data_IF_833119653597
#
_entry.id   IF_833119653597
#
_cell.length_a   1.000
_cell.length_b   1.000
_cell.length_c   1.000
_cell.angle_alpha   90.00
_cell.angle_beta   90.00
_cell.angle_gamma   90.00
#
_symmetry.space_group_name_H-M   'P 1'
#
loop_
_entity.id
_entity.type
_entity.pdbx_description
1 polymer ?
#
# COMPACT_ATOMS: atom_id res chain seq x y z
N UNK A 1 -21.73 16.27 -7.83
CA UNK A 1 -22.69 15.98 -9.08
C UNK A 1 -23.92 16.44 -9.16
N UNK A 2 -24.37 17.26 -9.87
CA UNK A 2 -25.57 17.72 -10.16
C UNK A 2 -26.12 16.74 -11.29
N UNK A 3 -27.63 16.31 -10.57
CA UNK A 3 -28.43 15.12 -11.01
C UNK A 3 -29.66 16.23 -11.41
N UNK A 4 -30.18 16.36 -12.52
CA UNK A 4 -31.22 17.02 -13.22
C UNK A 4 -32.11 16.15 -14.20
N UNK A 5 -32.85 15.90 -13.60
CA UNK A 5 -34.19 15.12 -14.62
C UNK A 5 -35.44 16.00 -15.18
N UNK A 6 -35.25 16.63 -16.02
CA UNK A 6 -35.98 17.06 -17.10
C UNK A 6 -37.77 16.35 -17.11
N UNK A 7 -38.17 16.64 -15.82
CA UNK A 7 -40.18 16.50 -15.80
C UNK A 7 -40.32 16.61 -14.44
N UNK A 8 -41.78 17.26 -14.51
CA UNK A 8 -41.98 17.87 -13.15
C UNK A 8 -41.64 18.48 -12.15
N UNK A 9 -41.86 19.41 -11.83
CA UNK A 9 -41.87 20.67 -10.63
C UNK A 9 -41.47 20.53 -9.39
N UNK A 10 -40.11 19.97 -9.09
CA UNK A 10 -39.90 19.50 -7.96
C UNK A 10 -38.22 20.12 -7.56
N UNK A 11 -38.48 20.94 -6.27
CA UNK A 11 -37.17 21.11 -6.33
C UNK A 11 -35.94 20.89 -5.81
N UNK A 12 -34.82 21.12 -6.66
CA UNK A 12 -33.35 20.92 -6.70
C UNK A 12 -33.10 20.54 -5.39
N UNK A 13 -32.98 18.56 -5.20
CA UNK A 13 -32.28 18.70 -4.34
C UNK A 13 -30.80 18.02 -4.49
N UNK A 14 -30.42 18.31 -3.18
CA UNK A 14 -28.31 18.20 -3.16
C UNK A 14 -28.31 16.65 -2.91
N UNK A 15 -27.73 15.85 -3.52
CA UNK A 15 -27.10 14.44 -3.50
C UNK A 15 -25.90 14.38 -3.05
N UNK A 16 -25.60 14.43 -1.38
CA UNK A 16 -24.53 14.16 -0.66
C UNK A 16 -23.82 12.73 -1.85
N UNK A 17 -22.44 13.07 -2.23
CA UNK A 17 -21.42 11.97 -3.19
C UNK A 17 -20.84 11.39 -2.06
N UNK A 18 -21.33 9.89 -1.97
CA UNK A 18 -21.01 9.04 -0.79
C UNK A 18 -19.68 8.51 -1.47
N UNK A 19 -18.65 8.68 -1.11
CA UNK A 19 -17.07 7.81 -1.63
C UNK A 19 -17.47 6.53 -1.96
N UNK A 20 -17.27 6.31 -3.47
CA UNK A 20 -16.98 4.87 -3.29
C UNK A 20 -16.40 4.07 -2.45
N UNK A 21 -17.14 2.72 -2.16
CA UNK A 21 -16.47 2.24 -1.13
C UNK A 21 -15.71 0.64 -1.84
N UNK A 22 -16.03 1.05 -3.20
CA UNK A 22 -15.21 0.07 -4.03
C UNK A 22 -13.37 0.57 -4.49
N UNK A 23 -12.20 -0.19 -3.26
CA UNK A 23 -11.47 0.53 -4.07
C UNK A 23 -10.98 0.51 -5.39
N UNK A 24 -10.72 0.79 -6.04
CA UNK A 24 -10.87 0.56 -7.74
C UNK A 24 -9.25 -0.24 -7.96
N UNK A 25 -9.59 -1.33 -7.98
CA UNK A 25 -8.67 -2.43 -8.54
C UNK A 25 -7.90 -2.65 -9.34
N UNK A 26 -8.04 -1.32 -10.32
CA UNK A 26 -7.44 -1.06 -11.20
C UNK A 26 -6.63 0.11 -11.27
N UNK A 27 -6.27 0.97 -10.24
CA UNK A 27 -5.62 1.58 -10.19
C UNK A 27 -4.76 0.98 -9.18
N UNK A 28 -3.94 0.45 -8.47
CA UNK A 28 -3.18 -0.40 -7.67
C UNK A 28 -2.41 -1.16 -8.38
N UNK A 29 -2.48 -1.75 -10.11
CA UNK A 29 -1.49 -2.31 -10.57
C UNK A 29 -0.55 -1.01 -11.22
N UNK A 30 -0.76 0.05 -11.72
CA UNK A 30 -0.13 0.87 -11.70
C UNK A 30 0.65 1.54 -11.31
N UNK A 31 0.52 0.89 -9.80
CA UNK A 31 2.01 1.55 -8.94
C UNK A 31 2.31 0.39 -8.20
N UNK A 32 2.08 -0.72 -8.71
CA UNK A 32 2.77 -2.01 -8.46
C UNK A 32 3.88 -1.85 -9.32
N UNK A 33 3.54 -1.76 -10.63
CA UNK A 33 4.82 -1.66 -11.69
C UNK A 33 4.98 -0.73 -12.27
N UNK A 34 4.12 0.56 -12.09
CA UNK A 34 4.71 1.87 -12.71
C UNK A 34 6.06 2.31 -11.85
N UNK A 35 6.92 3.47 -12.40
CA UNK A 35 7.92 4.17 -11.39
C UNK A 35 7.49 5.22 -11.31
N UNK A 36 7.29 5.09 -9.39
CA UNK A 36 7.13 6.55 -8.45
C UNK A 36 8.49 6.92 -8.74
N UNK A 37 7.84 8.48 -8.71
CA UNK A 37 8.73 9.72 -8.70
C UNK A 37 9.81 9.74 -7.43
N UNK A 38 10.84 10.72 -7.55
CA UNK A 38 11.98 10.22 -5.85
C UNK A 38 10.77 10.54 -4.61
N UNK A 39 9.54 11.59 -4.62
CA UNK A 39 9.47 11.62 -3.64
C UNK A 39 8.30 11.03 -3.18
N UNK A 40 7.74 9.76 -3.91
CA UNK A 40 7.08 8.95 -3.47
C UNK A 40 7.48 7.33 -3.55
N UNK A 41 8.96 7.10 -3.55
CA UNK A 41 9.32 6.33 -3.51
C UNK A 41 9.84 6.05 -2.37
N UNK A 42 9.77 4.81 -1.66
CA UNK A 42 10.20 4.21 -0.58
C UNK A 42 11.72 4.30 -0.28
N UNK A 43 12.50 4.44 0.49
CA UNK A 43 13.82 4.50 1.54
C UNK A 43 13.94 3.55 1.94
N UNK A 44 14.46 2.60 1.85
CA UNK A 44 15.17 1.71 3.22
C UNK A 44 16.69 2.41 3.82
N UNK A 45 16.22 2.88 5.52
CA UNK A 45 17.56 3.70 5.40
C UNK A 45 17.82 2.64 6.34
N UNK A 46 18.96 2.23 6.97
CA UNK A 46 19.42 1.82 7.63
C UNK A 46 19.81 2.65 9.35
N UNK A 47 19.87 2.07 10.54
CA UNK A 47 19.83 2.43 11.50
C UNK A 47 21.41 4.13 11.26
N UNK A 48 21.78 5.08 11.79
CA UNK A 48 22.50 5.91 11.40
C UNK A 48 22.96 6.11 10.16
N UNK A 49 21.98 6.19 9.17
CA UNK A 49 22.16 6.08 7.86
C UNK A 49 23.39 5.29 7.17
N UNK A 50 23.38 3.95 7.63
CA UNK A 50 24.37 2.89 7.13
C UNK A 50 23.90 2.58 5.67
N UNK A 51 22.80 2.92 5.23
CA UNK A 51 22.10 2.50 3.87
C UNK A 51 20.89 3.24 3.27
N UNK A 52 20.98 3.32 2.24
CA UNK A 52 19.53 4.19 1.50
C UNK A 52 19.65 3.71 0.00
N UNK A 53 18.64 2.63 0.03
CA UNK A 53 17.99 1.82 -1.11
C UNK A 53 16.47 2.56 -1.08
N UNK A 54 16.78 2.79 -2.45
CA UNK A 54 15.45 3.30 -3.60
C UNK A 54 14.49 2.58 -3.59
N UNK A 55 13.46 1.68 -3.39
CA UNK A 55 12.32 0.82 -3.74
C UNK A 55 11.26 1.89 -4.41
N UNK A 56 11.62 2.13 -6.07
CA UNK A 56 10.52 3.07 -6.67
C UNK A 56 9.06 2.14 -7.30
N UNK A 57 8.92 1.40 -6.32
CA UNK A 57 7.14 0.32 -6.64
C UNK A 57 6.96 -0.65 -5.93
N UNK A 58 6.16 -1.20 -5.51
CA UNK A 58 5.53 -2.17 -4.56
C UNK A 58 6.48 -3.89 -4.92
N UNK A 59 6.81 -3.81 -6.08
CA UNK A 59 7.32 -5.36 -6.03
C UNK A 59 9.37 -5.03 -6.02
N UNK A 60 9.92 -3.70 -6.31
CA UNK A 60 11.36 -3.59 -5.38
C UNK A 60 11.10 -3.56 -4.42
N UNK A 61 10.27 -3.12 -3.78
CA UNK A 61 10.27 -2.90 -2.34
C UNK A 61 10.27 -4.24 -1.59
N UNK A 62 9.61 -5.36 -2.64
CA UNK A 62 9.35 -6.68 -1.66
C UNK A 62 10.29 -7.35 -2.12
N UNK A 63 10.74 -7.16 -2.87
CA UNK A 63 12.10 -7.74 -3.84
C UNK A 63 13.75 -7.39 -2.27
N UNK A 64 13.17 -5.91 -2.47
CA UNK A 64 14.79 -5.56 -1.24
C UNK A 64 14.30 -6.10 -0.08
N UNK A 65 12.86 -6.11 0.34
CA UNK A 65 12.92 -6.31 1.95
C UNK A 65 12.92 -7.36 1.71
N UNK A 66 13.30 -9.03 1.04
CA UNK A 66 13.79 -10.16 1.27
C UNK A 66 15.22 -9.48 1.76
N UNK A 67 16.23 -9.26 1.64
CA UNK A 67 17.63 -8.94 1.34
C UNK A 67 17.90 -8.53 2.31
N UNK A 68 17.03 -7.08 2.90
CA UNK A 68 17.63 -6.32 3.84
C UNK A 68 17.68 -7.01 5.50
N UNK A 69 18.88 -6.25 6.04
CA UNK A 69 18.95 -6.53 7.49
C UNK A 69 17.54 -6.21 8.71
N UNK A 70 17.94 -7.41 9.66
CA UNK A 70 16.66 -6.99 10.53
C UNK A 70 16.93 -5.82 11.27
N UNK A 71 17.72 -4.95 11.76
CA UNK A 71 17.64 -3.90 12.56
C UNK A 71 16.71 -2.57 11.57
N UNK A 72 17.71 -2.65 10.47
CA UNK A 72 16.87 -2.13 9.24
C UNK A 72 15.54 -1.99 8.93
N UNK A 73 15.06 -3.18 8.89
CA UNK A 73 13.75 -3.48 8.89
C UNK A 73 12.72 -3.39 9.85
N UNK A 74 13.31 -3.44 11.54
CA UNK A 74 12.74 -3.00 12.48
C UNK A 74 12.82 -1.59 12.48
N UNK A 75 13.96 -0.73 12.10
CA UNK A 75 13.89 0.42 12.39
C UNK A 75 12.49 1.52 12.05
N UNK A 76 12.53 0.89 10.96
CA UNK A 76 11.29 1.00 10.00
C UNK A 76 9.81 0.63 10.20
N UNK A 77 9.62 -0.99 10.86
CA UNK A 77 8.28 -1.30 11.30
C UNK A 77 8.43 -0.36 12.07
N UNK A 78 9.50 -0.22 13.74
CA UNK A 78 8.92 0.55 14.51
C UNK A 78 7.99 1.98 14.29
N UNK A 79 9.25 2.62 13.40
CA UNK A 79 8.59 3.79 13.33
C UNK A 79 6.91 3.92 12.43
N UNK A 80 6.44 3.01 11.83
CA UNK A 80 5.32 2.72 11.06
C UNK A 80 5.50 2.94 10.08
N UNK A 81 6.63 2.72 9.13
CA UNK A 81 6.83 4.02 8.16
C UNK A 81 6.32 3.32 6.88
N UNK A 82 5.89 1.67 7.04
CA UNK A 82 6.09 1.00 5.90
C UNK A 82 4.19 1.33 5.69
N UNK A 83 3.04 0.94 6.95
CA UNK A 83 1.89 1.18 6.65
C UNK A 83 1.32 2.75 6.78
N UNK A 84 2.23 3.81 6.45
CA UNK A 84 1.99 5.04 6.06
C UNK A 84 2.53 5.23 4.64
N UNK A 85 3.55 4.65 3.91
CA UNK A 85 3.97 4.61 2.76
C UNK A 85 3.04 3.65 2.10
N UNK A 86 2.21 2.80 2.26
CA UNK A 86 0.97 2.17 1.84
C UNK A 86 -0.06 2.64 1.48
N UNK A 87 -0.54 3.61 2.38
CA UNK A 87 -1.61 4.69 3.03
C UNK A 87 -1.23 5.76 1.99
N UNK A 88 0.00 6.67 1.75
CA UNK A 88 -0.28 7.29 0.86
C UNK A 88 -0.07 7.28 -0.59
N UNK A 89 0.96 6.40 -0.69
CA UNK A 89 1.54 6.30 -1.92
C UNK A 89 1.09 5.31 -3.12
N UNK A 90 0.84 4.10 -2.65
CA UNK A 90 0.50 3.12 -2.96
C UNK A 90 -1.26 3.02 -3.20
N UNK A 91 -1.65 4.06 -2.20
CA UNK A 91 -2.98 4.40 -2.02
C UNK A 91 -4.00 2.84 -1.29
N UNK A 92 -3.55 1.85 -0.88
CA UNK A 92 -3.78 0.48 -0.37
C UNK A 92 -4.15 0.60 1.07
N UNK A 93 -5.76 1.14 1.43
CA UNK A 93 -6.51 1.06 2.74
C UNK A 93 -5.56 -0.08 3.01
N UNK A 94 -6.07 -1.20 2.63
CA UNK A 94 -6.00 -2.21 3.21
C UNK A 94 -4.90 -2.72 3.66
N UNK A 95 -4.09 -2.92 2.49
CA UNK A 95 -2.40 -3.24 2.97
C UNK A 95 -2.05 -2.78 4.09
N UNK A 96 -2.10 -1.59 4.26
CA UNK A 96 -1.65 -0.17 4.89
C UNK A 96 -2.20 -0.73 6.59
N UNK A 97 -3.86 -1.29 6.33
CA UNK A 97 -4.23 -1.47 8.13
C UNK A 97 -3.80 -2.75 8.53
N UNK A 98 -3.44 -3.89 7.50
CA UNK A 98 -3.17 -5.27 7.85
C UNK A 98 -1.41 -4.82 8.53
N UNK A 99 -0.48 -3.88 7.40
CA UNK A 99 0.69 -3.81 8.04
C UNK A 99 0.72 -3.17 9.25
N UNK A 100 0.11 -2.23 9.88
CA UNK A 100 -0.25 -1.29 10.80
C UNK A 100 -0.55 -2.17 12.19
N UNK A 101 -0.97 -3.45 11.93
CA UNK A 101 -1.45 -4.52 12.49
C UNK A 101 -0.36 -5.12 12.91
N UNK A 102 0.89 -5.42 12.25
CA UNK A 102 2.45 -6.05 12.44
C UNK A 102 2.99 -4.87 13.32
N UNK A 103 3.20 -3.87 12.92
CA UNK A 103 3.91 -2.74 13.17
C UNK A 103 3.98 -2.25 15.10
N UNK A 104 2.46 -2.43 14.92
CA UNK A 104 1.82 -2.42 16.39
C UNK A 104 2.02 -3.42 17.51
N UNK A 105 2.68 -4.56 16.97
CA UNK A 105 2.86 -5.79 17.85
C UNK A 105 4.60 -5.45 18.01
N UNK A 106 4.62 -5.48 19.55
CA UNK A 106 6.16 -5.50 19.74
C UNK A 106 6.61 -6.77 19.86
N UNK A 107 5.83 -7.70 20.05
CA UNK A 107 6.77 -9.21 20.42
C UNK A 107 6.64 -10.09 19.22
N UNK A 108 6.37 -9.21 17.52
CA UNK A 108 6.77 -9.61 16.22
C UNK A 108 7.91 -9.50 16.40
N UNK A 109 9.11 -10.56 16.21
CA UNK A 109 10.05 -10.57 15.10
C UNK A 109 10.09 -10.23 13.76
N UNK A 110 11.66 -9.67 13.46
CA UNK A 110 11.93 -8.75 11.89
C UNK A 110 11.32 -9.93 11.11
N UNK A 111 12.08 -11.23 10.78
CA UNK A 111 11.65 -12.66 9.93
C UNK A 111 9.76 -12.22 10.17
N UNK A 112 9.04 -12.62 11.21
CA UNK A 112 7.96 -12.73 11.21
C UNK A 112 7.05 -11.28 10.45
N UNK A 113 7.32 -10.21 10.90
CA UNK A 113 6.82 -9.04 10.54
C UNK A 113 6.88 -9.19 9.11
N UNK A 114 8.33 -9.22 8.42
CA UNK A 114 8.54 -9.04 7.21
C UNK A 114 7.63 -9.95 6.22
N UNK A 115 7.52 -11.57 6.93
CA UNK A 115 6.84 -12.24 6.27
C UNK A 115 5.72 -11.89 5.90
N UNK A 116 5.04 -11.81 7.57
CA UNK A 116 3.74 -11.19 7.13
C UNK A 116 3.46 -9.95 6.32
N UNK A 117 4.01 -9.14 6.63
CA UNK A 117 4.27 -7.86 5.05
C UNK A 117 4.33 -8.22 3.18
N UNK A 118 5.31 -9.41 3.39
CA UNK A 118 5.32 -9.72 2.64
C UNK A 118 4.42 -10.68 1.65
N UNK A 119 3.65 -11.60 2.39
CA UNK A 119 2.67 -12.04 1.99
C UNK A 119 1.27 -11.40 1.80
N UNK A 120 1.29 -10.46 2.55
CA UNK A 120 0.10 -9.33 2.07
C UNK A 120 0.46 -8.71 0.71
N UNK A 121 1.81 -8.04 0.66
CA UNK A 121 1.70 -7.71 -0.60
C UNK A 121 2.01 -8.67 -1.83
N UNK A 122 2.69 -10.03 -1.55
CA UNK A 122 2.45 -10.73 -2.17
C UNK A 122 1.18 -11.27 -3.00
N UNK A 123 0.10 -11.63 -1.98
CA UNK A 123 -1.44 -11.99 -2.58
C UNK A 123 -2.11 -10.97 -2.58
N UNK A 124 -2.08 -9.75 -2.88
CA UNK A 124 -2.44 -8.76 -3.78
C UNK A 124 -1.81 -7.92 -5.45
N UNK A 125 -0.42 -8.66 -5.29
CA UNK A 125 0.03 -7.44 -6.49
C UNK A 125 1.18 -8.81 -7.06
N UNK A 126 1.26 -9.51 -6.53
CA UNK A 126 2.48 -10.80 -7.22
C UNK A 126 2.09 -12.22 -7.49
N UNK A 127 0.60 -12.50 -7.17
CA UNK A 127 -0.13 -13.66 -7.36
C UNK A 127 0.00 -13.26 -8.97
N UNK A 128 0.17 -14.43 -9.51
CA UNK A 128 -0.02 -14.25 -11.62
C UNK A 128 -1.38 -13.78 -11.01
N UNK A 129 -2.10 -13.15 -12.58
CA UNK A 129 -3.48 -13.14 -12.59
C UNK A 129 -4.10 -14.68 -13.25
N UNK A 130 -4.49 -15.40 -12.16
CA UNK A 130 -5.26 -16.81 -12.27
C UNK A 130 -6.19 -16.33 -13.59
N UNK A 131 -6.08 -16.85 -14.65
CA UNK A 131 -7.06 -16.74 -15.77
C UNK A 131 -8.20 -16.98 -15.30
N UNK A 132 -9.09 -16.78 -15.56
CA UNK A 132 -10.53 -17.11 -15.40
C UNK A 132 -10.62 -18.73 -15.97
N UNK A 133 -10.94 -19.60 -15.04
CA UNK A 133 -11.64 -21.31 -15.27
C UNK A 133 -12.38 -20.96 -16.07
N UNK A 134 -12.60 -21.98 -16.92
CA UNK A 134 -13.68 -21.94 -18.07
C UNK A 134 -14.82 -22.35 -17.71
#
# INVERSE_FOLDING_TARGET
>A
VLFWRPQVRKKLTTVKVIEPRQSLKRHSRKYAEGQLDEAGSFYFKGPKNAMNLRAHNLIIFAQMAEGIDDKTWMHHLRAGDYSEWFRRQIRDKELARETAMAEKDKALSAEKSRKLVLDAVRRRYTAPATAPEK
#
